data_IF_280474392470
#
_entry.id   IF_280474392470
#
_cell.length_a   1.000
_cell.length_b   1.000
_cell.length_c   1.000
_cell.angle_alpha   90.00
_cell.angle_beta   90.00
_cell.angle_gamma   90.00
#
_symmetry.space_group_name_H-M   'P 1'
#
loop_
_entity.id
_entity.type
_entity.pdbx_description
1 polymer ?
#
# COMPACT_ATOMS: atom_id res chain seq x y z
N UNK A 1 -4.71 -1.24 19.26
CA UNK A 1 -3.15 -0.73 18.62
C UNK A 1 -3.20 -1.77 17.87
N UNK A 2 -4.12 -2.96 17.28
CA UNK A 2 -4.04 -4.03 16.27
C UNK A 2 -5.33 -3.24 15.02
N UNK A 3 -6.14 -2.48 15.34
CA UNK A 3 -7.00 -1.39 14.41
C UNK A 3 -6.46 -1.38 13.37
N UNK A 4 -5.05 -0.66 13.68
CA UNK A 4 -3.91 0.64 12.15
C UNK A 4 -3.86 -0.95 11.15
N UNK A 5 -3.19 -2.16 12.12
CA UNK A 5 -3.46 -3.48 11.36
C UNK A 5 -4.05 -3.48 10.53
N UNK A 6 -5.52 -3.77 11.37
CA UNK A 6 -6.43 -4.07 10.58
C UNK A 6 -7.33 -3.81 9.13
N UNK A 7 -7.19 -2.23 9.07
CA UNK A 7 -7.67 -1.17 8.46
C UNK A 7 -6.52 -1.35 7.17
N UNK A 8 -5.26 -1.61 7.38
CA UNK A 8 -4.02 -1.58 6.70
C UNK A 8 -4.69 -3.12 5.71
N UNK A 9 -4.46 -3.86 6.42
CA UNK A 9 -4.90 -5.31 5.81
C UNK A 9 -6.27 -5.02 4.97
N UNK A 10 -7.12 -4.21 5.03
CA UNK A 10 -8.53 -4.15 4.35
C UNK A 10 -7.85 -3.11 3.44
N UNK A 11 -7.13 -2.09 3.62
CA UNK A 11 -7.19 -1.45 2.48
C UNK A 11 -6.21 -2.37 0.93
N UNK A 12 -5.54 -3.41 1.78
CA UNK A 12 -4.59 -3.85 0.78
C UNK A 12 -4.82 -5.08 0.14
N UNK A 13 -6.35 -5.36 0.76
CA UNK A 13 -7.37 -6.51 -0.06
C UNK A 13 -7.88 -5.90 -0.74
N UNK A 14 -8.69 -4.78 -0.94
CA UNK A 14 -9.37 -3.94 -1.56
C UNK A 14 -9.18 -3.33 -2.84
N UNK A 15 -7.67 -2.58 -2.69
CA UNK A 15 -7.31 -1.25 -3.66
C UNK A 15 -5.72 -1.59 -3.78
N UNK A 16 -5.18 -2.95 -3.33
CA UNK A 16 -3.87 -3.17 -3.45
C UNK A 16 -3.83 -3.33 -5.06
N UNK A 17 -3.67 -4.34 -5.64
CA UNK A 17 -3.81 -4.55 -7.15
C UNK A 17 -4.08 -2.91 -7.63
N UNK A 18 -5.33 -2.47 -7.12
CA UNK A 18 -5.35 -1.57 -8.11
C UNK A 18 -4.71 0.03 -8.34
N UNK A 19 -3.58 0.13 -6.71
CA UNK A 19 -2.62 1.15 -6.51
C UNK A 19 -1.77 0.75 -7.17
N UNK A 20 -1.46 -0.66 -7.56
CA UNK A 20 -0.14 -1.42 -8.24
C UNK A 20 -0.27 -1.14 -9.91
N UNK A 21 -1.59 -1.08 -10.10
CA UNK A 21 -2.10 -1.07 -11.62
C UNK A 21 -1.42 0.02 -11.97
N UNK A 22 -2.63 0.85 -11.85
CA UNK A 22 -2.35 2.31 -11.77
C UNK A 22 -1.15 2.75 -11.32
N UNK A 23 -0.26 2.24 -10.83
CA UNK A 23 1.55 3.26 -10.91
C UNK A 23 2.02 2.30 -12.03
N UNK A 24 2.66 1.47 -11.99
CA UNK A 24 2.66 0.63 -12.93
C UNK A 24 2.50 1.09 -14.65
N UNK A 25 1.42 0.90 -15.03
CA UNK A 25 0.88 1.89 -15.82
C UNK A 25 0.65 3.45 -16.27
N UNK A 26 1.64 4.28 -16.22
CA UNK A 26 1.82 5.51 -16.09
C UNK A 26 0.86 6.37 -17.24
N UNK A 27 0.41 7.27 -17.19
CA UNK A 27 -0.24 8.05 -18.46
C UNK A 27 0.58 8.11 -19.80
N UNK A 28 0.35 7.13 -20.50
CA UNK A 28 0.82 7.59 -21.94
C UNK A 28 0.32 8.85 -22.88
N UNK A 29 0.79 9.42 -23.16
CA UNK A 29 0.66 11.22 -23.84
C UNK A 29 -0.04 10.96 -25.02
N UNK A 30 -0.82 10.53 -25.20
CA UNK A 30 -2.14 10.49 -26.30
C UNK A 30 -3.51 11.08 -25.90
N UNK A 31 -3.48 11.76 -25.84
CA UNK A 31 -5.03 12.40 -25.60
C UNK A 31 -5.46 13.10 -24.21
N UNK A 32 -6.70 13.57 -23.60
CA UNK A 32 -6.46 14.37 -22.43
C UNK A 32 -7.56 13.66 -21.76
N UNK A 33 -7.30 12.47 -21.09
CA UNK A 33 -7.78 11.70 -19.73
C UNK A 33 -7.50 12.22 -18.97
N UNK A 34 -8.23 13.20 -17.90
CA UNK A 34 -8.24 13.97 -16.90
C UNK A 34 -8.42 12.90 -15.92
N UNK A 35 -9.08 11.70 -15.91
CA UNK A 35 -9.74 10.98 -14.97
C UNK A 35 -8.55 9.89 -14.56
N UNK A 36 -8.30 9.18 -15.66
CA UNK A 36 -7.00 8.41 -15.22
C UNK A 36 -5.54 9.24 -15.29
N UNK A 37 -5.55 10.46 -15.27
CA UNK A 37 -4.16 11.37 -14.75
C UNK A 37 -4.52 11.25 -13.04
N UNK A 38 -6.09 11.43 -12.98
CA UNK A 38 -6.22 11.51 -11.41
C UNK A 38 -5.70 10.19 -10.56
N UNK A 39 -6.68 9.26 -11.39
CA UNK A 39 -6.40 8.25 -10.41
C UNK A 39 -4.83 7.71 -10.62
N UNK A 40 -4.16 7.75 -11.61
CA UNK A 40 -2.69 7.94 -11.25
C UNK A 40 -2.06 8.21 -9.82
N UNK A 41 -2.50 9.54 -9.87
CA UNK A 41 -2.27 10.51 -9.14
C UNK A 41 -2.46 10.32 -7.56
N UNK A 42 -3.64 9.92 -7.69
CA UNK A 42 -4.09 9.42 -6.37
C UNK A 42 -3.31 7.73 -5.62
N UNK A 43 -3.40 6.98 -6.70
CA UNK A 43 -2.61 5.72 -6.52
C UNK A 43 -1.12 6.20 -6.19
N UNK A 44 -0.59 7.04 -6.54
CA UNK A 44 0.98 7.20 -6.57
C UNK A 44 1.35 7.58 -4.92
N UNK A 45 0.11 8.82 -4.80
CA UNK A 45 0.00 9.11 -3.24
C UNK A 45 -0.12 7.94 -2.17
N UNK A 46 -1.00 6.88 -2.62
CA UNK A 46 -1.46 6.18 -2.02
C UNK A 46 -0.03 5.07 -1.32
N UNK A 47 0.46 5.04 -3.00
CA UNK A 47 1.68 4.00 -2.95
C UNK A 47 2.78 4.70 -1.96
N UNK A 48 3.16 5.96 -1.79
CA UNK A 48 4.37 6.67 -1.21
C UNK A 48 3.96 6.44 0.39
N UNK A 49 2.56 6.27 0.72
CA UNK A 49 1.99 6.69 2.33
C UNK A 49 2.41 5.11 2.99
N UNK A 50 1.93 3.86 1.74
CA UNK A 50 2.21 2.33 2.08
C UNK A 50 3.43 1.87 2.19
N UNK A 51 4.57 2.64 1.65
CA UNK A 51 6.18 2.50 1.40
C UNK A 51 6.27 3.15 3.00
N UNK A 52 5.88 4.28 3.50
CA UNK A 52 6.25 4.83 4.62
C UNK A 52 6.11 3.96 5.86
N UNK A 53 4.48 3.68 6.17
CA UNK A 53 3.86 2.47 6.93
C UNK A 53 4.77 1.19 6.44
N UNK A 54 5.44 0.69 5.24
CA UNK A 54 5.81 -0.50 5.55
C UNK A 54 7.64 -0.37 6.39
N UNK A 55 8.25 0.89 5.95
CA UNK A 55 9.43 1.04 6.55
C UNK A 55 9.45 1.19 8.16
N UNK A 56 8.42 1.84 8.56
CA UNK A 56 8.36 1.69 9.98
C UNK A 56 7.55 0.78 10.73
N UNK A 57 6.78 -0.14 10.01
CA UNK A 57 6.47 -1.19 10.69
C UNK A 57 7.84 -1.97 10.37
N UNK A 58 8.51 -2.28 9.29
CA UNK A 58 9.91 -3.43 8.88
C UNK A 58 10.57 -2.75 10.65
N UNK A 59 10.76 -1.35 11.06
CA UNK A 59 11.59 -1.30 12.32
C UNK A 59 10.91 -1.65 13.74
N UNK A 60 9.47 -2.43 13.70
CA UNK A 60 9.11 -2.39 15.08
C UNK A 60 8.48 -3.79 14.74
N UNK A 61 8.93 -4.51 13.84
CA UNK A 61 8.28 -6.07 13.56
C UNK A 61 9.21 -7.33 14.47
N UNK A 62 10.06 -6.73 15.12
CA UNK A 62 11.26 -7.65 15.88
C UNK A 62 10.64 -7.61 17.41
N UNK A 63 9.49 -6.59 17.50
CA UNK A 63 8.37 -6.44 18.64
C UNK A 63 8.22 -7.81 19.42
N UNK A 64 8.40 -8.19 20.13
CA UNK A 64 7.28 -9.31 21.37
C UNK A 64 6.27 -9.29 21.05
N UNK A 65 5.38 -10.28 21.24
CA UNK A 65 3.94 -10.19 21.17
C UNK A 65 3.21 -10.50 20.51
N UNK A 66 1.85 -9.88 20.33
CA UNK A 66 0.98 -10.04 19.40
C UNK A 66 0.94 -8.68 18.06
N UNK A 67 1.55 -7.94 18.61
CA UNK A 67 1.53 -6.42 17.86
C UNK A 67 2.96 -6.91 16.58
N UNK A 68 3.82 -7.56 17.25
CA UNK A 68 4.85 -7.69 16.19
C UNK A 68 4.65 -8.92 15.14
N UNK A 69 3.49 -9.90 15.61
CA UNK A 69 3.13 -10.41 14.78
C UNK A 69 2.16 -9.46 13.83
N UNK A 70 1.22 -9.07 14.02
CA UNK A 70 0.25 -7.85 13.56
C UNK A 70 1.04 -7.34 12.30
N UNK A 71 2.37 -6.21 12.53
CA UNK A 71 3.60 -6.11 11.58
C UNK A 71 3.73 -6.69 10.90
N UNK A 72 4.39 -7.93 11.13
CA UNK A 72 4.71 -9.14 10.31
C UNK A 72 3.85 -9.81 9.33
N UNK A 73 2.65 -9.72 9.71
CA UNK A 73 1.05 -10.35 8.87
C UNK A 73 1.24 -8.84 7.77
N UNK A 74 1.57 -7.73 8.42
CA UNK A 74 0.65 -6.83 7.56
C UNK A 74 1.91 -6.45 5.89
N UNK A 75 2.79 -6.62 6.74
CA UNK A 75 4.23 -6.40 5.64
C UNK A 75 4.32 -7.33 4.59
N UNK A 76 4.14 -8.77 5.33
CA UNK A 76 3.90 -9.77 3.83
C UNK A 76 2.67 -9.77 3.09
N UNK A 77 1.91 -9.30 3.73
CA UNK A 77 0.82 -8.94 2.64
C UNK A 77 0.89 -7.41 2.02
N UNK A 78 1.76 -6.44 2.28
CA UNK A 78 2.08 -5.14 1.60
C UNK A 78 3.19 -5.89 0.41
N UNK A 79 4.12 -6.81 1.02
CA UNK A 79 4.86 -7.47 -0.02
C UNK A 79 4.80 -7.90 -1.05
N UNK A 80 3.59 -9.31 -0.73
CA UNK A 80 2.55 -9.90 -1.60
C UNK A 80 1.94 -9.08 -2.93
N UNK A 81 1.39 -7.68 -2.44
CA UNK A 81 0.10 -6.74 -3.07
C UNK A 81 1.18 -6.06 -3.94
N UNK A 82 2.21 -5.46 -3.49
CA UNK A 82 2.61 -4.08 -3.68
C UNK A 82 4.12 -4.14 -4.71
N UNK A 83 4.53 -5.26 -4.56
CA UNK A 83 6.13 -6.09 -5.84
C UNK A 83 5.38 -6.65 -6.40
#
# INVERSE_FOLDING_TARGET
MTTGCNTLKLILKHFGHVIKNNVQSPVGTFGVDITREERYKKSVKCHEVLQKLRTLMSKKQSMPGSVGSAFREVTTLMQSTLD
#
